data_IF_186684755156
#
_entry.id   IF_186684755156
#
_cell.length_a   1.000
_cell.length_b   1.000
_cell.length_c   1.000
_cell.angle_alpha   90.00
_cell.angle_beta   90.00
_cell.angle_gamma   90.00
#
_symmetry.space_group_name_H-M   'P 1'
#
loop_
_entity.id
_entity.type
_entity.pdbx_description
1 polymer ?
#
# COMPACT_ATOMS: atom_id res chain seq x y z
N UNK A 1 -7.20 -13.66 8.47
CA UNK A 1 -6.65 -12.66 8.70
C UNK A 1 -6.79 -12.14 9.45
N UNK A 2 -6.07 -12.43 10.93
CA UNK A 2 -6.49 -11.57 12.02
C UNK A 2 -8.01 -12.26 12.95
N UNK A 3 -8.16 -11.46 13.79
CA UNK A 3 -9.62 -11.44 14.62
C UNK A 3 -10.57 -9.96 13.95
N UNK A 4 -11.74 -10.34 14.47
CA UNK A 4 -12.38 -9.24 13.86
C UNK A 4 -12.89 -8.16 14.94
N UNK A 5 -13.07 -7.00 14.61
CA UNK A 5 -12.95 -5.72 15.73
C UNK A 5 -14.73 -5.53 15.77
N UNK A 6 -15.45 -4.43 16.54
CA UNK A 6 -16.85 -4.38 16.33
C UNK A 6 -17.02 -3.34 15.30
N UNK A 7 -15.96 -2.83 14.77
CA UNK A 7 -16.69 -1.73 13.44
C UNK A 7 -16.56 -3.13 12.30
N UNK A 8 -16.27 -4.08 12.44
CA UNK A 8 -16.68 -5.16 10.69
C UNK A 8 -15.51 -5.58 10.66
N UNK A 9 -14.49 -4.41 10.68
CA UNK A 9 -12.66 -4.76 10.36
C UNK A 9 -11.95 -5.59 10.81
N UNK A 10 -11.07 -6.58 10.33
CA UNK A 10 -10.40 -7.10 11.12
C UNK A 10 -8.70 -6.24 12.04
N UNK A 11 -8.00 -6.62 12.52
CA UNK A 11 -7.13 -6.22 13.47
C UNK A 11 -6.05 -6.00 12.46
N UNK A 12 -5.88 -6.91 11.72
CA UNK A 12 -4.84 -5.98 10.44
C UNK A 12 -5.39 -4.88 9.81
N UNK A 13 -6.82 -5.15 9.13
CA UNK A 13 -7.06 -3.76 8.54
C UNK A 13 -6.97 -2.77 9.31
N UNK A 14 -7.48 -2.74 10.65
CA UNK A 14 -7.28 -1.77 11.48
C UNK A 14 -5.70 -1.22 11.96
N UNK A 15 -4.76 -2.16 12.06
CA UNK A 15 -3.54 -1.83 12.06
C UNK A 15 -2.75 -1.19 10.91
N UNK A 16 -3.70 -1.34 9.95
CA UNK A 16 -3.49 -0.34 9.04
C UNK A 16 -3.53 0.99 8.84
N UNK A 17 -4.40 1.40 8.75
CA UNK A 17 -5.43 2.45 9.71
C UNK A 17 -4.55 3.33 10.91
N UNK A 18 -4.12 2.56 11.75
CA UNK A 18 -3.49 3.28 12.53
C UNK A 18 -1.92 3.44 12.79
N UNK A 19 -1.47 2.62 12.30
CA UNK A 19 -0.17 2.95 11.94
C UNK A 19 0.35 3.62 11.04
N UNK A 20 -0.14 3.85 9.82
CA UNK A 20 -0.52 4.53 8.55
C UNK A 20 -0.51 6.44 9.35
N UNK A 21 -1.19 6.18 9.69
CA UNK A 21 -1.78 7.80 11.03
C UNK A 21 -0.58 8.05 11.52
N UNK A 22 -0.37 7.37 12.63
CA UNK A 22 1.14 7.13 13.49
C UNK A 22 2.59 7.92 12.38
N UNK A 23 2.57 6.83 11.84
CA UNK A 23 4.22 6.85 11.36
C UNK A 23 4.21 7.78 10.41
N UNK A 24 3.13 8.74 9.51
CA UNK A 24 2.60 9.72 9.05
C UNK A 24 2.44 11.24 9.69
N UNK A 25 2.43 10.73 10.96
CA UNK A 25 2.16 12.16 11.63
C UNK A 25 0.81 12.85 10.96
N UNK A 26 -0.14 12.07 10.39
CA UNK A 26 -1.11 12.69 9.32
C UNK A 26 -2.81 12.00 9.91
N UNK A 27 -3.13 12.19 10.92
CA UNK A 27 -4.42 11.75 12.15
C UNK A 27 -5.72 12.02 10.86
N UNK A 28 -5.84 12.64 9.80
CA UNK A 28 -6.80 12.70 8.89
C UNK A 28 -6.43 12.69 7.59
N UNK A 29 -5.80 11.76 7.58
CA UNK A 29 -5.36 11.00 6.08
C UNK A 29 -6.59 9.67 6.09
N UNK A 30 -7.61 9.83 5.03
CA UNK A 30 -8.66 8.98 4.85
C UNK A 30 -8.15 7.91 4.14
N UNK A 31 -7.82 6.42 4.88
CA UNK A 31 -7.57 5.15 5.01
C UNK A 31 -8.42 4.56 5.20
N UNK A 32 -8.63 3.03 4.25
CA UNK A 32 -9.19 1.99 4.47
C UNK A 32 -8.56 0.82 4.03
N UNK A 33 -8.49 -0.55 4.06
CA UNK A 33 -7.70 -1.52 3.82
C UNK A 33 -9.08 -3.02 3.81
N UNK A 34 -8.36 -3.88 2.90
CA UNK A 34 -9.24 -4.96 3.14
C UNK A 34 -7.58 -5.93 3.05
N UNK A 35 -7.83 -7.06 4.08
CA UNK A 35 -6.90 -7.93 4.02
C UNK A 35 -6.72 -9.81 3.70
N UNK A 36 -6.59 -9.59 2.49
CA UNK A 36 -6.58 -11.51 2.34
C UNK A 36 -5.62 -12.06 2.49
N UNK A 37 -5.54 -13.25 2.55
CA UNK A 37 -4.51 -14.06 2.80
C UNK A 37 -4.56 -14.98 1.58
N UNK A 38 -3.70 -15.54 0.96
CA UNK A 38 -3.33 -16.07 -0.34
C UNK A 38 -2.47 -17.23 -0.58
N UNK A 39 -2.70 -18.22 -1.07
CA UNK A 39 -1.73 -19.75 -0.70
C UNK A 39 -0.20 -18.85 -1.46
N UNK A 40 0.18 -17.86 -1.12
CA UNK A 40 1.54 -17.22 -1.01
C UNK A 40 2.46 -18.02 0.12
N UNK A 41 3.89 -18.37 -0.16
CA UNK A 41 4.73 -19.03 1.03
C UNK A 41 5.57 -17.63 1.64
N UNK A 42 5.85 -16.52 1.18
CA UNK A 42 6.55 -15.39 1.58
C UNK A 42 6.68 -14.09 0.65
N UNK A 43 6.76 -13.31 0.87
CA UNK A 43 5.76 -11.73 0.24
C UNK A 43 4.76 -11.49 0.73
N UNK A 44 4.29 -9.68 0.47
CA UNK A 44 3.17 -9.43 0.40
C UNK A 44 2.89 -9.11 -0.79
N UNK A 45 1.58 -8.49 -1.66
CA UNK A 45 1.39 -8.04 -2.74
C UNK A 45 0.15 -7.32 -1.80
N UNK A 46 0.05 -6.03 -2.47
CA UNK A 46 -0.81 -4.89 -2.27
C UNK A 46 -1.07 -3.97 -3.31
N UNK A 47 -2.57 -4.12 -3.80
CA UNK A 47 -3.16 -3.19 -4.91
C UNK A 47 -3.84 -1.73 -3.74
N UNK A 48 -2.90 -1.07 -4.33
CA UNK A 48 -3.03 0.01 -3.77
C UNK A 48 -3.87 1.35 -4.39
N UNK A 49 -4.60 2.43 -3.47
CA UNK A 49 -5.35 3.56 -4.77
C UNK A 49 -4.46 4.35 -3.71
N UNK A 50 -4.33 5.49 -4.32
CA UNK A 50 -4.47 7.01 -3.56
C UNK A 50 -4.65 8.28 -4.61
N UNK A 51 -4.94 9.13 -3.51
CA UNK A 51 -5.39 10.22 -4.03
C UNK A 51 -4.36 11.39 -3.79
N UNK A 52 -4.17 12.23 -4.25
CA UNK A 52 -2.92 13.45 -4.10
C UNK A 52 -3.70 14.60 -3.48
N UNK A 53 -2.93 15.96 -2.84
CA UNK A 53 -3.48 16.71 -2.75
C UNK A 53 -3.41 17.51 -3.54
N UNK A 54 -1.99 17.51 -4.25
CA UNK A 54 -1.49 18.02 -5.88
C UNK A 54 -2.09 17.23 -7.10
N UNK A 55 -2.41 17.30 -8.44
CA UNK A 55 -2.31 16.68 -9.50
C UNK A 55 -0.63 15.83 -9.39
N UNK A 56 -0.33 14.77 -9.66
CA UNK A 56 1.37 13.85 -9.48
C UNK A 56 0.32 12.97 -10.75
N UNK A 57 1.74 13.37 -12.25
CA UNK A 57 1.85 12.28 -13.46
C UNK A 57 1.91 10.95 -12.79
N UNK A 58 1.91 10.04 -13.12
CA UNK A 58 2.23 8.53 -13.26
C UNK A 58 4.01 8.86 -13.51
N UNK A 59 4.80 9.57 -14.51
CA UNK A 59 5.80 10.05 -14.81
C UNK A 59 6.73 10.23 -13.57
N UNK A 60 5.86 11.46 -12.89
CA UNK A 60 6.61 11.94 -11.94
C UNK A 60 6.72 11.38 -10.52
N UNK A 61 5.67 10.79 -10.56
CA UNK A 61 5.44 9.67 -9.28
C UNK A 61 6.63 8.38 -9.36
N UNK A 62 6.81 7.96 -10.53
CA UNK A 62 7.69 6.93 -10.85
C UNK A 62 9.41 7.42 -10.75
N UNK A 63 9.78 8.76 -11.07
CA UNK A 63 10.75 9.66 -10.45
C UNK A 63 11.00 10.04 -9.54
N UNK A 64 9.96 10.48 -8.30
CA UNK A 64 10.15 10.21 -7.19
C UNK A 64 10.72 9.09 -6.28
N UNK A 65 9.91 7.77 -6.65
CA UNK A 65 9.66 6.78 -6.50
C UNK A 65 11.36 5.94 -6.52
N UNK A 66 11.60 6.38 -7.40
CA UNK A 66 13.12 5.51 -7.92
C UNK A 66 14.43 6.32 -7.09
N UNK A 67 14.25 7.47 -6.51
CA UNK A 67 15.09 8.42 -5.48
C UNK A 67 14.71 7.95 -4.24
N UNK A 68 13.65 7.33 -3.83
CA UNK A 68 13.23 7.09 -2.32
C UNK A 68 14.42 6.12 -1.82
N UNK A 69 14.70 5.98 -0.54
CA UNK A 69 16.10 4.59 -0.18
C UNK A 69 14.63 3.14 -0.03
N UNK A 70 15.24 2.15 -0.44
CA UNK A 70 14.36 1.05 -0.01
C UNK A 70 13.43 0.93 -1.11
N UNK A 71 13.34 1.95 -2.44
CA UNK A 71 12.15 1.12 -3.14
C UNK A 71 12.94 1.37 -4.74
N UNK A 72 12.49 -0.15 -5.14
CA UNK A 72 12.62 -0.23 -6.53
C UNK A 72 11.49 -0.39 -7.42
N UNK A 73 11.77 0.61 -8.29
CA UNK A 73 10.41 0.64 -9.12
C UNK A 73 10.20 -0.33 -10.84
N UNK A 74 9.57 -1.44 -10.82
CA UNK A 74 9.23 -2.21 -11.97
C UNK A 74 7.78 -2.19 -12.07
N UNK A 75 8.01 -0.92 -13.31
CA UNK A 75 6.66 -0.58 -13.87
C UNK A 75 6.83 -0.42 -15.58
N UNK A 76 7.22 -2.17 -15.96
CA UNK A 76 7.20 -1.60 -17.65
C UNK A 76 5.70 -3.18 -17.92
N UNK A 77 4.74 -2.50 -18.58
CA UNK A 77 3.83 -3.10 -19.04
C UNK A 77 3.96 -4.30 -19.90
N UNK A 78 4.96 -5.24 -19.55
CA UNK A 78 5.28 -6.25 -20.44
C UNK A 78 5.35 -7.68 -19.22
N UNK A 79 5.66 -9.10 -19.89
CA UNK A 79 5.59 -10.42 -19.32
C UNK A 79 7.18 -9.81 -18.32
N UNK A 80 6.46 -10.74 -17.24
CA UNK A 80 7.60 -9.89 -15.88
C UNK A 80 8.37 -8.66 -15.74
N UNK A 81 7.54 -7.47 -16.24
CA UNK A 81 7.68 -6.30 -16.47
C UNK A 81 7.73 -5.41 -14.68
N UNK A 82 6.93 -6.47 -13.99
CA UNK A 82 5.84 -5.75 -12.68
C UNK A 82 6.84 -6.73 -11.53
N UNK A 83 5.89 -5.59 -9.96
CA UNK A 83 6.59 -6.64 -8.75
C UNK A 83 5.74 -7.97 -8.96
N UNK A 84 6.01 -9.16 -8.83
CA UNK A 84 5.87 -10.44 -8.44
C UNK A 84 6.40 -11.22 -7.04
N UNK A 85 5.35 -11.95 -6.04
CA UNK A 85 5.34 -12.15 -5.09
C UNK A 85 6.91 -13.25 -4.98
#
# INVERSE_FOLDING_TARGET
>A
VDVFLENGYTREEMKMVNETHKIMDAPDIGISATCVRVPVLRAHSEAVWIETEQKLSPEDAREILKKAPGIIVKDEPVDGGYPTP
#
